data_IF_201420859030
#
_entry.id   IF_201420859030
#
_cell.length_a   1.000
_cell.length_b   1.000
_cell.length_c   1.000
_cell.angle_alpha   90.00
_cell.angle_beta   90.00
_cell.angle_gamma   90.00
#
_symmetry.space_group_name_H-M   'P 1'
#
loop_
_entity.id
_entity.type
_entity.pdbx_description
1 polymer ?
#
# COMPACT_ATOMS: atom_id res chain seq x y z
N UNK A 1 6.54 16.96 -24.09
CA UNK A 1 5.68 15.46 -23.55
C UNK A 1 4.80 15.80 -22.52
N UNK A 2 3.56 15.59 -22.73
CA UNK A 2 2.32 16.10 -21.50
C UNK A 2 2.82 15.32 -20.42
N UNK A 3 2.24 16.66 -19.00
CA UNK A 3 2.50 16.40 -17.43
C UNK A 3 1.73 15.24 -16.91
N UNK A 4 0.41 14.59 -17.77
CA UNK A 4 -0.04 13.66 -16.89
C UNK A 4 0.67 11.99 -18.07
N UNK A 5 0.76 12.21 -19.20
CA UNK A 5 0.85 11.49 -20.53
C UNK A 5 2.48 10.74 -19.76
N UNK A 6 3.44 11.01 -19.24
CA UNK A 6 4.17 10.68 -18.36
C UNK A 6 4.25 9.85 -16.76
N UNK A 7 2.70 9.56 -16.31
CA UNK A 7 2.24 9.23 -15.37
C UNK A 7 2.01 7.58 -15.64
N UNK A 8 3.36 7.01 -16.60
CA UNK A 8 3.78 5.60 -15.78
C UNK A 8 3.90 4.96 -14.63
N UNK A 9 3.77 3.95 -14.08
CA UNK A 9 3.89 2.48 -14.86
C UNK A 9 2.55 1.86 -14.50
N UNK A 10 1.82 1.20 -15.30
CA UNK A 10 1.85 0.24 -15.93
C UNK A 10 2.78 -1.14 -15.85
N UNK A 11 3.92 -0.93 -14.85
CA UNK A 11 4.95 -1.72 -14.80
C UNK A 11 4.81 -3.28 -15.85
N UNK A 12 6.06 -3.71 -15.80
CA UNK A 12 5.55 -5.24 -16.41
C UNK A 12 5.35 -6.25 -15.45
N UNK A 13 5.88 -5.69 -14.14
CA UNK A 13 6.05 -6.35 -13.27
C UNK A 13 4.59 -6.05 -12.74
N UNK A 14 3.70 -6.88 -12.16
CA UNK A 14 2.33 -6.60 -11.74
C UNK A 14 2.40 -6.21 -10.16
N UNK A 15 3.33 -6.63 -9.74
CA UNK A 15 4.06 -6.25 -7.64
C UNK A 15 3.96 -4.88 -7.85
N UNK A 16 4.93 -4.21 -8.56
CA UNK A 16 4.81 -2.72 -8.80
C UNK A 16 3.63 -2.29 -8.61
N UNK A 17 2.57 -2.42 -9.77
CA UNK A 17 1.45 -1.63 -10.15
C UNK A 17 0.26 -1.60 -8.39
N UNK A 18 0.40 -2.74 -7.93
CA UNK A 18 -0.47 -3.39 -7.29
C UNK A 18 0.11 -2.37 -5.88
N UNK A 19 1.45 -2.55 -5.82
CA UNK A 19 2.25 -1.32 -4.78
C UNK A 19 1.61 0.20 -4.87
N UNK A 20 1.85 0.68 -6.09
CA UNK A 20 1.29 1.65 -6.51
C UNK A 20 -0.07 1.90 -6.16
N UNK A 21 -0.53 1.57 -6.25
CA UNK A 21 -2.34 1.37 -6.15
C UNK A 21 -2.47 1.25 -4.34
N UNK A 22 -1.90 0.56 -3.93
CA UNK A 22 -1.92 0.30 -2.25
C UNK A 22 -1.33 2.01 -1.72
N UNK A 23 -0.61 2.76 -2.49
CA UNK A 23 0.07 3.77 -1.51
C UNK A 23 -0.89 4.78 -2.18
N UNK A 24 -1.86 4.68 -3.09
CA UNK A 24 -2.43 5.72 -3.61
C UNK A 24 -3.73 5.64 -2.58
N UNK A 25 -4.40 4.47 -2.42
CA UNK A 25 -5.92 3.92 -1.64
C UNK A 25 -5.54 4.38 -0.16
N UNK A 26 -4.16 4.24 0.39
CA UNK A 26 -3.61 4.36 1.81
C UNK A 26 -3.52 5.80 2.06
N UNK A 27 -3.23 6.52 1.28
CA UNK A 27 -3.21 7.89 1.43
C UNK A 27 -5.11 8.37 1.14
N UNK A 28 -5.42 8.05 0.48
CA UNK A 28 -7.38 8.18 0.25
C UNK A 28 -7.19 7.53 1.45
N UNK A 29 -7.30 6.72 2.47
CA UNK A 29 -7.84 6.05 3.81
C UNK A 29 -7.41 7.31 4.71
N UNK A 30 -6.20 7.41 4.69
CA UNK A 30 -6.01 8.58 5.80
C UNK A 30 -6.10 10.04 5.72
N UNK A 31 -7.00 10.01 4.40
CA UNK A 31 -7.57 11.68 4.20
C UNK A 31 -9.02 10.92 5.35
N UNK A 32 -9.54 10.00 5.72
CA UNK A 32 -10.70 9.86 6.60
C UNK A 32 -10.53 10.51 7.84
N UNK A 33 -9.30 10.18 8.60
CA UNK A 33 -8.66 10.39 10.18
C UNK A 33 -9.36 11.92 10.40
N UNK A 34 -9.61 11.75 11.22
CA UNK A 34 -9.64 12.95 12.10
C UNK A 34 -8.56 13.91 12.30
N UNK A 35 -8.41 15.23 12.46
CA UNK A 35 -7.13 16.15 12.34
C UNK A 35 -6.64 15.79 13.87
N UNK A 36 -7.09 15.19 14.57
CA UNK A 36 -6.18 14.96 15.83
C UNK A 36 -5.43 13.33 16.04
N UNK A 37 -5.78 12.25 15.12
CA UNK A 37 -5.17 11.20 15.06
C UNK A 37 -4.67 11.21 13.36
N UNK A 38 -4.97 11.70 12.45
CA UNK A 38 -4.38 12.29 11.48
C UNK A 38 -2.90 13.01 11.65
N UNK A 39 -2.62 13.32 12.91
CA UNK A 39 -0.70 13.93 13.16
C UNK A 39 -0.18 12.85 13.50
N UNK A 40 -0.88 12.22 14.69
CA UNK A 40 -0.37 10.79 15.02
C UNK A 40 0.18 9.65 14.28
N UNK A 41 -1.02 9.35 13.43
CA UNK A 41 -1.20 7.93 12.22
C UNK A 41 -0.78 8.09 11.08
N UNK A 42 -1.04 9.38 10.09
CA UNK A 42 -1.20 9.49 9.05
C UNK A 42 0.43 9.50 8.32
N UNK A 43 1.59 10.00 9.41
CA UNK A 43 2.62 10.23 8.22
C UNK A 43 3.31 8.53 8.56
N UNK A 44 3.25 7.96 10.23
CA UNK A 44 3.65 6.62 10.04
C UNK A 44 3.24 5.70 9.20
N UNK A 45 2.00 5.67 8.82
CA UNK A 45 1.07 4.54 7.84
C UNK A 45 1.63 5.16 6.32
N UNK A 46 1.68 6.15 6.12
CA UNK A 46 2.00 6.73 4.74
C UNK A 46 2.95 6.17 4.18
N UNK A 47 4.22 6.43 5.23
CA UNK A 47 6.06 5.85 5.57
C UNK A 47 5.65 4.46 5.07
N UNK A 48 5.34 3.69 5.61
CA UNK A 48 5.17 2.18 5.39
C UNK A 48 4.93 2.04 3.91
N UNK A 49 3.44 2.85 3.74
CA UNK A 49 2.99 2.27 1.96
C UNK A 49 4.20 3.15 1.49
N UNK A 50 4.76 4.17 1.41
CA UNK A 50 5.72 4.24 0.41
C UNK A 50 7.00 3.75 0.33
N UNK A 51 7.40 3.19 1.52
CA UNK A 51 8.61 1.82 1.79
C UNK A 51 8.04 0.70 0.66
N UNK A 52 7.09 0.38 0.77
CA UNK A 52 6.59 -0.70 -0.27
C UNK A 52 6.80 -0.55 -1.42
N UNK A 53 6.68 0.48 -2.12
CA UNK A 53 6.92 1.43 -3.91
C UNK A 53 8.18 1.15 -3.94
N UNK A 54 8.91 1.50 -2.81
CA UNK A 54 10.45 2.36 -2.92
C UNK A 54 11.59 0.83 -3.09
N UNK A 55 10.84 0.16 -2.37
CA UNK A 55 11.32 -1.81 -2.23
C UNK A 55 11.23 -2.38 -3.64
N UNK A 56 10.05 -2.61 -4.03
CA UNK A 56 9.63 -2.98 -5.49
C UNK A 56 10.55 -2.03 -6.32
N UNK A 57 10.47 -1.07 -6.53
CA UNK A 57 11.33 -0.61 -7.53
C UNK A 57 12.87 -0.69 -7.85
N UNK A 58 13.56 -0.53 -6.19
CA UNK A 58 14.48 -0.66 -5.92
C UNK A 58 15.15 -2.01 -6.35
N UNK A 59 13.93 -3.28 -6.03
CA UNK A 59 14.00 -4.45 -6.36
C UNK A 59 14.16 -4.79 -7.93
N UNK A 60 13.40 -4.62 -8.98
CA UNK A 60 13.28 -4.45 -9.91
C UNK A 60 14.17 -3.77 -11.14
N UNK A 61 14.41 -2.32 -10.45
CA UNK A 61 16.20 -2.37 -10.97
C UNK A 61 17.38 -3.10 -10.62
N UNK A 62 17.50 -3.89 -10.48
CA UNK A 62 18.39 -4.87 -9.66
C UNK A 62 18.34 -6.31 -11.15
N UNK A 63 19.17 -6.00 -12.21
CA UNK A 63 19.26 -7.23 -13.04
C UNK A 63 20.11 -8.56 -12.04
N UNK A 64 19.68 -9.93 -12.18
CA UNK A 64 20.27 -10.46 -11.39
C UNK A 64 21.19 -11.40 -11.96
N UNK A 65 22.57 -11.36 -12.31
CA UNK A 65 23.72 -11.44 -12.90
C UNK A 65 24.66 -12.50 -12.19
N UNK A 66 24.22 -12.00 -10.76
CA UNK A 66 25.59 -12.87 -9.72
C UNK A 66 24.86 -13.03 -8.68
N UNK A 67 25.73 -13.52 -7.22
CA UNK A 67 24.91 -14.11 -6.58
C UNK A 67 24.66 -12.73 -5.64
N UNK A 68 25.22 -12.24 -5.49
CA UNK A 68 25.73 -10.64 -4.74
C UNK A 68 24.00 -9.71 -5.14
N UNK A 69 23.76 -9.70 -6.06
CA UNK A 69 22.56 -9.45 -7.42
C UNK A 69 21.62 -10.11 -6.83
N UNK A 70 21.96 -11.30 -6.78
CA UNK A 70 19.99 -12.13 -6.42
C UNK A 70 19.83 -11.56 -4.84
N UNK A 71 21.19 -11.69 -3.90
CA UNK A 71 20.67 -11.68 -3.00
C UNK A 71 20.40 -10.14 -2.69
N UNK A 72 20.85 -9.41 -3.22
CA UNK A 72 20.38 -7.81 -3.12
C UNK A 72 19.02 -7.84 -3.72
N UNK A 73 18.33 -8.13 -4.76
CA UNK A 73 16.85 -8.25 -5.47
C UNK A 73 16.25 -8.61 -3.95
N UNK A 74 16.32 -9.92 -3.39
CA UNK A 74 15.74 -10.65 -2.40
C UNK A 74 15.60 -9.76 -1.42
N UNK A 75 16.53 -9.19 -0.69
CA UNK A 75 16.65 -8.55 0.40
C UNK A 75 15.36 -7.49 0.05
N UNK A 76 15.15 -6.53 -1.15
CA UNK A 76 14.72 -5.30 -1.02
C UNK A 76 13.41 -6.07 -1.21
N UNK A 77 12.96 -7.36 -2.14
CA UNK A 77 11.40 -8.14 -2.01
C UNK A 77 11.21 -8.43 -0.71
N UNK A 78 11.56 -8.80 0.05
CA UNK A 78 11.35 -9.18 1.77
C UNK A 78 11.47 -8.15 2.59
N UNK A 79 12.22 -6.42 2.71
CA UNK A 79 11.99 -5.54 3.16
C UNK A 79 10.36 -4.80 2.19
N UNK A 80 10.46 -4.79 1.13
CA UNK A 80 8.78 -4.60 0.72
C UNK A 80 7.66 -5.27 1.27
N UNK A 81 8.02 -6.76 1.39
CA UNK A 81 6.99 -7.33 2.24
C UNK A 81 6.81 -7.05 3.84
N UNK A 82 7.98 -6.75 4.77
CA UNK A 82 7.71 -6.90 5.95
C UNK A 82 6.93 -5.34 6.14
N UNK A 83 7.49 -4.53 5.26
CA UNK A 83 6.46 -2.90 5.54
C UNK A 83 5.03 -3.03 4.70
N UNK A 84 4.69 -4.11 3.80
CA UNK A 84 3.69 -4.47 3.58
C UNK A 84 2.45 -5.31 4.56
N UNK A 85 3.22 -6.11 5.49
CA UNK A 85 2.34 -6.65 6.53
C UNK A 85 2.36 -5.35 7.90
N UNK A 86 3.18 -4.89 8.20
CA UNK A 86 3.49 -3.51 8.71
C UNK A 86 2.23 -2.60 8.51
N UNK A 87 2.34 -2.10 7.31
CA UNK A 87 1.03 -1.49 6.50
C UNK A 87 -0.07 -1.93 7.28
N UNK A 88 -0.32 -3.28 6.97
CA UNK A 88 -2.21 -3.97 7.71
C UNK A 88 -2.47 -4.02 8.62
N UNK A 89 -1.44 -4.12 9.78
CA UNK A 89 -1.47 -3.84 11.09
C UNK A 89 -1.96 -2.06 10.93
N UNK A 90 -1.14 -1.73 10.50
CA UNK A 90 -1.40 0.01 10.46
C UNK A 90 -2.70 0.51 10.44
N UNK A 91 -3.43 -0.39 9.09
CA UNK A 91 -4.42 0.43 8.41
C UNK A 91 -5.93 -0.15 9.06
N UNK A 92 -5.99 -1.13 10.11
CA UNK A 92 -6.48 -1.96 10.68
C UNK A 92 -6.84 -1.08 11.84
N UNK A 93 -5.57 -0.53 12.62
CA UNK A 93 -5.94 0.80 13.60
C UNK A 93 -6.66 1.79 13.10
N UNK A 94 -6.18 2.44 11.82
CA UNK A 94 -6.87 3.44 11.41
C UNK A 94 -8.59 3.08 10.99
N UNK A 95 -8.22 1.92 10.54
CA UNK A 95 -9.94 1.95 10.47
C UNK A 95 -10.79 1.31 12.05
N UNK A 96 -10.24 0.52 13.19
CA UNK A 96 -10.74 0.54 14.40
C UNK A 96 -11.13 2.14 14.60
N UNK A 97 -10.13 3.53 14.37
CA UNK A 97 -10.32 4.51 15.10
C UNK A 97 -11.61 5.07 14.21
N UNK A 98 -11.46 5.14 12.69
CA UNK A 98 -12.51 6.10 12.06
C UNK A 98 -13.78 5.55 12.44
N UNK A 99 -13.98 3.89 12.55
CA UNK A 99 -14.70 3.13 12.81
C UNK A 99 -15.61 3.76 14.55
N UNK A 100 -14.97 4.27 15.39
CA UNK A 100 -15.69 4.85 16.57
C UNK A 100 -16.39 6.08 16.65
N UNK A 101 -16.27 6.68 15.11
CA UNK A 101 -17.31 7.65 14.60
C UNK A 101 -17.33 7.99 13.34
N UNK A 102 -18.20 6.85 12.79
CA UNK A 102 -18.00 7.12 11.16
C UNK A 102 -18.30 8.06 10.28
N UNK A 103 -19.68 8.94 11.15
CA UNK A 103 -19.90 9.97 10.53
C UNK A 103 -19.18 10.96 10.66
N UNK A 104 -18.71 11.13 11.48
CA UNK A 104 -16.97 12.17 11.63
C UNK A 104 -16.10 11.92 10.15
N UNK A 105 -16.41 10.80 9.47
CA UNK A 105 -14.64 10.34 8.51
C UNK A 105 -15.26 10.75 7.19
N UNK A 106 -16.48 11.11 7.13
CA UNK A 106 -17.24 12.04 5.70
C UNK A 106 -17.92 12.69 5.65
N UNK A 107 -17.94 14.01 4.81
CA UNK A 107 -18.32 14.75 4.52
C UNK A 107 -18.74 15.22 3.20
N UNK A 108 -20.49 15.35 2.46
CA UNK A 108 -21.01 15.59 1.41
C UNK A 108 -20.69 16.85 0.75
N UNK A 109 -20.76 16.94 -0.32
CA UNK A 109 -19.93 18.15 -1.13
C UNK A 109 -20.54 19.48 -0.74
N UNK A 110 -21.26 19.61 0.01
CA UNK A 110 -21.77 20.53 0.73
C UNK A 110 -21.17 20.90 2.40
N UNK A 111 -20.32 20.20 2.65
CA UNK A 111 -19.71 20.17 4.29
C UNK A 111 -20.36 19.27 5.30
N UNK A 112 -21.66 18.68 4.93
CA UNK A 112 -22.36 18.63 5.80
C UNK A 112 -22.05 16.68 6.06
N UNK A 113 -22.16 16.28 7.33
CA UNK A 113 -21.97 14.67 7.71
C UNK A 113 -22.62 13.79 6.95
N UNK A 114 -22.34 12.58 6.15
CA UNK A 114 -22.70 11.60 5.38
C UNK A 114 -23.50 10.95 7.21
N UNK A 115 -24.93 10.41 6.32
CA UNK A 115 -25.42 9.51 7.61
C UNK A 115 -24.93 7.96 8.16
N UNK A 116 -24.81 7.97 9.25
CA UNK A 116 -23.36 7.11 10.03
C UNK A 116 -23.70 5.62 9.22
N UNK A 117 -24.30 5.11 8.47
CA UNK A 117 -25.01 3.73 8.31
C UNK A 117 -24.19 4.14 6.80
N UNK A 118 -24.39 5.07 6.02
CA UNK A 118 -23.69 5.31 4.79
C UNK A 118 -22.19 5.54 4.31
N UNK A 119 -21.99 6.37 6.09
CA UNK A 119 -20.93 6.32 6.19
C UNK A 119 -19.85 5.12 6.84
N UNK A 120 -20.42 4.12 7.70
CA UNK A 120 -20.00 3.11 7.81
C UNK A 120 -19.45 2.30 6.67
N UNK A 121 -20.62 1.85 5.83
CA UNK A 121 -20.69 1.21 4.41
C UNK A 121 -19.70 1.75 4.04
N UNK A 122 -19.21 2.77 3.68
CA UNK A 122 -18.46 3.60 2.74
C UNK A 122 -16.78 3.13 3.48
N UNK A 123 -16.71 3.16 4.86
CA UNK A 123 -15.42 2.73 5.71
C UNK A 123 -15.21 1.82 5.30
N UNK A 124 -16.18 0.58 5.12
CA UNK A 124 -16.01 -1.12 5.42
C UNK A 124 -15.48 -1.05 3.71
N UNK A 125 -15.96 -0.77 2.87
CA UNK A 125 -15.82 -0.61 1.25
C UNK A 125 -14.21 0.16 1.30
N UNK A 126 -14.18 0.97 1.86
CA UNK A 126 -12.59 1.25 1.22
C UNK A 126 -11.15 0.28 2.29
N UNK A 127 -11.26 -0.41 3.79
CA UNK A 127 -11.25 -1.09 4.23
C UNK A 127 -10.99 -2.34 3.24
N UNK A 128 -11.91 -2.98 2.46
CA UNK A 128 -11.95 -3.85 1.71
C UNK A 128 -11.04 -4.31 0.89
N UNK A 129 -11.11 -3.39 0.09
CA UNK A 129 -10.47 -3.04 -1.22
C UNK A 129 -8.92 -3.22 -0.68
N UNK A 130 -8.52 -2.05 0.13
CA UNK A 130 -7.00 -2.05 0.70
C UNK A 130 -6.70 -3.49 1.00
N UNK A 131 -7.85 -4.30 2.12
CA UNK A 131 -7.32 -5.76 2.80
C UNK A 131 -7.21 -6.41 1.09
N UNK A 132 -8.27 -6.48 -0.01
CA UNK A 132 -7.81 -7.25 -1.60
C UNK A 132 -6.49 -6.98 -1.85
N UNK A 133 -6.03 -6.02 -1.82
CA UNK A 133 -5.05 -5.20 -2.75
C UNK A 133 -3.72 -5.68 -1.86
N UNK A 134 -3.71 -5.77 -0.40
CA UNK A 134 -2.46 -6.40 0.21
C UNK A 134 -2.36 -7.40 0.38
N UNK A 135 -3.63 -8.33 0.31
CA UNK A 135 -3.34 -10.10 0.02
C UNK A 135 -3.10 -10.16 -1.16
N UNK A 136 -3.21 -9.16 -2.58
CA UNK A 136 -2.54 -9.94 -3.77
C UNK A 136 -1.36 -9.31 -3.64
N UNK A 137 -0.66 -8.23 -3.59
CA UNK A 137 0.33 -8.11 -3.33
C UNK A 137 1.68 -8.93 -2.59
N UNK A 138 0.81 -9.57 -1.21
CA UNK A 138 2.00 -10.41 -0.72
C UNK A 138 2.13 -11.49 -1.32
N UNK A 139 0.79 -11.87 -2.22
CA UNK A 139 1.25 -13.22 -2.83
C UNK A 139 2.15 -13.03 -4.19
N UNK A 140 1.88 -11.69 -4.58
CA UNK A 140 3.04 -11.57 -5.72
C UNK A 140 4.36 -11.59 -5.49
N UNK A 141 4.46 -10.46 -4.18
CA UNK A 141 6.10 -10.74 -3.33
C UNK A 141 6.49 -12.21 -2.98
N UNK A 142 5.61 -12.79 -2.73
CA UNK A 142 6.09 -14.71 -2.20
C UNK A 142 6.56 -14.70 -3.72
N UNK A 143 5.60 -14.93 -4.53
CA UNK A 143 6.03 -15.68 -5.90
C UNK A 143 7.53 -14.62 -6.13
N UNK A 144 7.59 -13.41 -6.59
CA UNK A 144 8.89 -12.93 -6.71
C UNK A 144 10.01 -13.02 -5.80
N UNK A 145 9.97 -13.00 -4.52
CA UNK A 145 11.03 -14.06 -3.80
C UNK A 145 11.48 -15.18 -3.91
N UNK A 146 10.39 -16.30 -4.24
CA UNK A 146 10.69 -17.51 -4.92
C UNK A 146 11.26 -17.84 -6.47
N UNK A 147 11.14 -17.15 -7.44
CA UNK A 147 11.64 -16.49 -8.33
C UNK A 147 13.09 -16.49 -8.32
N UNK A 148 13.15 -15.33 -7.47
CA UNK A 148 14.44 -14.90 -7.37
C UNK A 148 15.30 -16.00 -6.95
N UNK A 149 14.90 -16.99 -5.94
CA UNK A 149 15.63 -17.83 -5.32
C UNK A 149 15.99 -18.83 -5.73
N UNK A 150 15.33 -19.03 -6.57
CA UNK A 150 15.38 -20.60 -7.84
C UNK A 150 16.58 -20.64 -8.64
N UNK A 151 16.81 -18.83 -8.93
CA UNK A 151 18.02 -18.50 -10.31
C UNK A 151 19.70 -18.57 -9.01
N UNK A 152 19.55 -18.40 -7.94
CA UNK A 152 20.77 -19.26 -7.09
C UNK A 152 21.04 -20.76 -7.18
N UNK A 153 20.34 -21.81 -7.50
CA UNK A 153 20.34 -22.93 -7.95
C UNK A 153 20.69 -23.49 -8.79
N UNK A 154 20.41 -22.66 -10.12
CA UNK A 154 21.19 -22.69 -11.32
C UNK A 154 22.51 -22.30 -11.79
#
# INVERSE_FOLDING_TARGET
MSVLKQKRTTSKAEFINTANQIYVETLNFLTRLSARYSRLLAEPVAKLAGEIIDHVEKANSIFPSDIQRVEMRKAHLLEARASLMALDVRLTHCYLICNQNPEGCFTTAAGKPVKPKDAEEKLDKMAQSLGELIDKENELLKGAIKSVGQRLKS
#
